data_IF_235117400961
#
_entry.id   IF_235117400961
#
_cell.length_a   1.000
_cell.length_b   1.000
_cell.length_c   1.000
_cell.angle_alpha   90.00
_cell.angle_beta   90.00
_cell.angle_gamma   90.00
#
_symmetry.space_group_name_H-M   'P 1'
#
loop_
_entity.id
_entity.type
_entity.pdbx_description
1 polymer ?
#
# COMPACT_ATOMS: atom_id res chain seq x y z
N UNK A 1 -17.94 62.27 9.78
CA UNK A 1 -18.51 61.31 10.52
C UNK A 1 -18.26 60.20 9.73
N UNK A 2 -17.31 58.88 10.50
CA UNK A 2 -16.81 58.01 9.92
C UNK A 2 -17.52 56.82 9.10
N UNK A 3 -17.66 56.11 8.52
CA UNK A 3 -17.83 55.25 7.57
C UNK A 3 -17.34 53.74 8.44
N UNK A 4 -18.47 53.03 8.73
CA UNK A 4 -18.40 51.70 9.29
C UNK A 4 -18.61 50.48 7.91
N UNK A 5 -17.38 50.16 7.97
CA UNK A 5 -17.59 48.76 7.30
C UNK A 5 -17.45 47.56 7.73
N UNK A 6 -19.13 47.07 8.07
CA UNK A 6 -19.34 45.79 8.30
C UNK A 6 -18.75 44.41 7.89
N UNK A 7 -17.45 43.84 8.24
CA UNK A 7 -17.03 42.73 8.10
C UNK A 7 -17.95 41.70 8.75
N UNK A 8 -18.21 41.03 7.77
CA UNK A 8 -18.87 39.52 7.59
C UNK A 8 -17.55 38.20 8.14
N UNK A 9 -17.29 37.75 9.36
CA UNK A 9 -16.39 36.80 9.35
C UNK A 9 -17.19 35.23 8.78
N UNK A 10 -16.49 34.69 7.64
CA UNK A 10 -17.00 33.36 7.25
C UNK A 10 -16.90 32.27 8.70
N UNK A 11 -17.73 31.49 8.92
CA UNK A 11 -17.96 30.30 9.79
C UNK A 11 -17.57 29.28 9.07
N UNK A 12 -16.39 28.57 9.46
CA UNK A 12 -15.96 27.36 9.13
C UNK A 12 -16.91 26.18 9.34
N UNK A 13 -17.27 25.55 7.90
CA UNK A 13 -18.20 24.47 8.02
C UNK A 13 -17.13 22.97 8.02
N UNK A 14 -18.27 22.19 8.71
CA UNK A 14 -17.37 20.66 9.51
C UNK A 14 -16.32 20.36 8.30
N UNK A 15 -16.24 20.64 6.92
CA UNK A 15 -15.65 19.89 5.55
C UNK A 15 -14.38 20.56 5.80
N UNK A 16 -14.47 22.00 6.52
CA UNK A 16 -12.79 22.93 6.70
C UNK A 16 -12.28 21.87 7.91
N UNK A 17 -13.15 21.54 8.85
CA UNK A 17 -12.35 21.18 10.03
C UNK A 17 -11.67 19.74 9.66
N UNK A 18 -12.15 18.81 8.54
CA UNK A 18 -11.45 17.70 8.37
C UNK A 18 -10.63 17.94 7.58
N UNK A 19 -9.85 18.89 6.27
CA UNK A 19 -9.49 19.31 5.83
C UNK A 19 -7.85 20.20 6.06
N UNK A 20 -8.27 20.71 7.54
CA UNK A 20 -6.87 21.54 8.06
C UNK A 20 -6.79 22.94 7.58
N UNK A 21 -6.65 23.60 8.67
CA UNK A 21 -6.49 25.18 8.58
C UNK A 21 -5.05 25.63 7.20
N UNK A 22 -5.18 26.90 6.95
CA UNK A 22 -3.92 27.82 6.64
C UNK A 22 -2.69 27.36 6.59
N UNK A 23 -2.19 26.18 5.61
CA UNK A 23 -0.80 24.90 5.81
C UNK A 23 0.09 26.37 5.51
N UNK A 24 1.42 25.91 6.14
CA UNK A 24 2.58 27.03 6.57
C UNK A 24 3.35 26.75 4.40
N UNK A 25 2.27 26.02 4.05
CA UNK A 25 2.56 25.37 2.13
C UNK A 25 1.71 26.20 1.16
N UNK A 26 1.36 27.36 1.26
CA UNK A 26 1.10 28.66 0.59
C UNK A 26 2.52 28.94 0.15
N UNK A 27 2.96 28.71 -0.89
CA UNK A 27 3.58 29.06 -1.99
C UNK A 27 3.27 28.59 -3.18
N UNK A 28 2.47 29.36 -4.01
CA UNK A 28 2.11 28.63 -5.60
C UNK A 28 2.87 28.52 -6.49
N UNK A 29 3.74 27.33 -6.51
CA UNK A 29 4.01 26.96 -7.64
C UNK A 29 3.59 25.86 -8.54
N UNK A 30 2.98 26.00 -9.71
CA UNK A 30 2.25 25.04 -10.55
C UNK A 30 3.28 24.50 -11.25
N UNK A 31 3.50 23.00 -10.68
CA UNK A 31 4.21 21.99 -10.80
C UNK A 31 4.28 21.32 -11.97
N UNK A 32 5.25 21.73 -13.57
CA UNK A 32 5.11 21.26 -14.47
C UNK A 32 5.97 19.84 -14.33
N UNK A 33 5.78 19.01 -15.03
CA UNK A 33 5.84 17.34 -15.48
C UNK A 33 7.36 17.26 -14.63
N UNK A 34 8.31 18.54 -15.16
CA UNK A 34 9.73 18.74 -14.47
C UNK A 34 9.30 18.74 -13.29
N UNK A 35 8.71 19.61 -12.44
CA UNK A 35 8.61 19.72 -11.10
C UNK A 35 8.22 19.00 -10.55
N UNK A 36 7.12 17.59 -10.85
CA UNK A 36 6.83 16.19 -10.40
C UNK A 36 7.96 15.38 -10.38
N UNK A 37 8.34 15.36 -11.48
CA UNK A 37 10.08 14.37 -11.25
C UNK A 37 11.07 14.81 -10.48
N UNK A 38 11.44 16.12 -10.25
CA UNK A 38 12.29 16.67 -9.92
C UNK A 38 11.59 16.39 -8.03
N UNK A 39 10.49 16.55 -7.74
CA UNK A 39 10.62 16.59 -5.96
C UNK A 39 9.72 15.39 -5.62
N UNK A 40 9.50 14.61 -6.53
CA UNK A 40 8.69 13.21 -6.13
C UNK A 40 9.30 11.97 -6.20
N UNK A 41 9.40 12.17 -7.98
CA UNK A 41 10.47 10.41 -8.77
C UNK A 41 12.12 10.75 -8.39
N UNK A 42 12.73 11.55 -8.46
CA UNK A 42 14.03 11.56 -8.08
C UNK A 42 14.39 11.18 -7.14
N UNK A 43 13.81 11.63 -6.11
CA UNK A 43 13.98 11.69 -4.79
C UNK A 43 13.95 10.17 -3.95
N UNK A 44 12.42 9.65 -4.29
CA UNK A 44 11.98 8.25 -4.15
C UNK A 44 12.93 7.35 -5.27
N UNK A 45 13.23 7.17 -6.53
CA UNK A 45 14.46 6.62 -6.64
C UNK A 45 16.00 6.67 -6.63
N UNK A 46 16.23 7.86 -5.94
CA UNK A 46 17.35 7.93 -5.13
C UNK A 46 17.40 7.38 -4.08
N UNK A 47 16.71 7.40 -2.95
CA UNK A 47 16.64 6.74 -1.94
C UNK A 47 16.08 4.69 -2.54
N UNK A 48 15.51 4.80 -3.22
CA UNK A 48 15.58 2.91 -3.44
C UNK A 48 16.48 2.71 -4.03
N UNK A 49 17.31 3.23 -5.23
CA UNK A 49 18.74 3.40 -5.69
C UNK A 49 19.55 3.03 -4.29
N UNK A 50 19.91 4.15 -4.04
CA UNK A 50 21.03 4.01 -2.90
C UNK A 50 20.58 2.65 -1.80
N UNK A 51 19.30 2.59 -1.55
CA UNK A 51 19.00 1.25 -0.72
C UNK A 51 19.65 -0.05 -1.95
N UNK A 52 19.03 -0.35 -2.77
CA UNK A 52 19.45 -1.24 -3.44
C UNK A 52 20.73 -1.18 -4.03
N UNK A 53 21.85 -0.37 -3.94
CA UNK A 53 23.38 -0.36 -3.50
C UNK A 53 23.74 -0.81 -2.51
N UNK A 54 22.90 -0.59 -1.60
CA UNK A 54 23.77 -1.39 -0.55
C UNK A 54 23.28 -2.64 -0.11
N UNK A 55 22.15 -2.74 -0.55
CA UNK A 55 21.11 -4.38 -0.49
C UNK A 55 22.17 -5.11 -1.64
N UNK A 56 22.90 -4.70 -2.64
CA UNK A 56 23.06 -5.44 -3.84
C UNK A 56 24.94 -5.49 -3.19
N UNK A 57 25.42 -4.53 -2.95
CA UNK A 57 26.66 -5.20 -1.95
C UNK A 57 26.63 -5.74 -0.65
N UNK A 58 25.63 -6.31 0.10
CA UNK A 58 25.73 -6.84 1.32
C UNK A 58 25.07 -8.74 0.39
N UNK A 59 24.36 -8.54 -0.77
CA UNK A 59 23.55 -9.98 -1.19
C UNK A 59 25.18 -10.16 -1.55
N UNK A 60 26.05 -9.81 -2.66
CA UNK A 60 27.45 -10.08 -3.08
C UNK A 60 28.15 -10.74 -2.26
N UNK A 61 28.69 -9.52 -1.35
CA UNK A 61 29.56 -10.57 -0.34
C UNK A 61 29.13 -11.60 0.34
N UNK A 62 27.95 -11.60 0.71
CA UNK A 62 26.89 -13.19 1.44
C UNK A 62 26.88 -14.25 0.78
N UNK A 63 26.91 -14.19 -0.76
CA UNK A 63 26.09 -14.67 -2.10
C UNK A 63 24.37 -15.08 -1.49
N UNK A 64 23.86 -14.11 -1.19
CA UNK A 64 22.13 -14.32 -1.16
C UNK A 64 21.87 -13.22 -1.35
N UNK A 65 20.94 -13.56 -2.81
CA UNK A 65 20.29 -13.04 -3.53
C UNK A 65 19.13 -12.51 -3.13
N UNK A 66 18.04 -13.24 -1.94
CA UNK A 66 17.30 -13.01 -1.57
C UNK A 66 16.88 -11.75 -0.32
N UNK A 67 18.65 -11.01 -0.30
CA UNK A 67 18.50 -9.60 0.49
C UNK A 67 17.81 -8.67 -0.06
N UNK A 68 17.64 -8.62 -1.48
CA UNK A 68 16.18 -7.69 -2.12
C UNK A 68 15.40 -7.85 -1.82
N UNK A 69 14.47 -8.76 -1.49
CA UNK A 69 13.39 -9.48 -1.22
C UNK A 69 12.59 -8.91 0.08
N UNK A 70 14.09 -8.52 1.32
CA UNK A 70 13.57 -7.71 2.18
C UNK A 70 13.74 -6.06 2.12
N UNK A 71 14.75 -5.80 1.14
CA UNK A 71 14.04 -4.75 0.57
C UNK A 71 13.43 -3.83 -0.27
N UNK A 72 12.45 -4.82 -0.80
CA UNK A 72 10.93 -4.97 -1.48
C UNK A 72 9.84 -4.04 -0.67
N UNK A 73 9.30 -4.37 0.60
CA UNK A 73 8.47 -3.92 1.12
C UNK A 73 9.15 -3.13 2.42
N UNK A 74 10.25 -3.15 3.01
CA UNK A 74 11.02 -1.92 3.80
C UNK A 74 11.77 -1.05 2.48
N UNK A 75 11.39 -1.29 1.73
CA UNK A 75 11.93 0.39 1.37
C UNK A 75 11.15 1.39 0.79
N UNK A 76 9.98 0.47 0.27
CA UNK A 76 8.91 1.19 0.38
C UNK A 76 8.31 2.01 1.44
N UNK A 77 7.84 1.53 2.51
CA UNK A 77 7.66 1.88 3.76
C UNK A 77 8.71 3.21 4.32
N UNK A 78 10.15 2.85 4.17
CA UNK A 78 11.18 3.45 4.68
C UNK A 78 10.87 5.19 3.73
N UNK A 79 10.84 4.86 2.55
CA UNK A 79 10.07 6.21 1.55
C UNK A 79 8.86 6.83 2.08
N UNK A 80 8.03 5.85 2.12
CA UNK A 80 7.14 6.84 2.88
C UNK A 80 7.46 7.58 3.74
N UNK A 81 7.41 7.07 4.85
CA UNK A 81 8.33 7.69 6.11
C UNK A 81 8.79 8.80 6.15
N UNK A 82 10.04 8.40 5.20
CA UNK A 82 11.02 9.30 4.63
C UNK A 82 10.44 10.84 3.85
N UNK A 83 9.55 10.60 2.90
CA UNK A 83 8.64 11.71 2.46
C UNK A 83 7.54 12.20 3.68
N UNK A 84 7.10 11.65 4.30
CA UNK A 84 6.19 12.58 5.21
C UNK A 84 6.82 12.69 6.41
N UNK A 85 7.74 12.85 7.00
CA UNK A 85 8.53 13.18 8.33
C UNK A 85 9.99 13.03 8.06
N UNK A 86 11.33 12.62 7.41
CA UNK A 86 12.28 12.58 7.46
C UNK A 86 12.53 13.39 6.93
N UNK A 87 12.21 14.27 5.66
CA UNK A 87 12.72 15.36 4.72
C UNK A 87 12.48 16.63 5.61
N UNK A 88 11.52 16.51 6.46
CA UNK A 88 10.87 17.86 7.18
C UNK A 88 11.79 18.40 8.00
N UNK A 89 12.34 17.23 8.96
CA UNK A 89 12.80 16.94 9.94
C UNK A 89 14.66 17.67 9.63
N UNK A 90 14.92 17.16 8.51
CA UNK A 90 15.96 17.90 7.92
C UNK A 90 16.46 19.07 7.26
N UNK A 91 15.24 19.53 6.55
CA UNK A 91 15.12 20.61 6.08
C UNK A 91 14.95 22.17 6.43
N UNK A 92 13.97 22.49 7.74
CA UNK A 92 14.09 23.45 8.42
C UNK A 92 14.78 23.28 10.00
N UNK A 93 14.26 24.59 10.83
CA UNK A 93 14.20 24.41 12.41
C UNK A 93 14.07 22.71 12.76
N UNK A 94 14.92 22.08 13.36
CA UNK A 94 14.35 20.89 14.29
C UNK A 94 13.38 20.44 14.58
N UNK A 95 12.75 20.45 14.00
CA UNK A 95 11.08 20.09 14.62
C UNK A 95 10.83 18.81 14.98
N UNK A 96 10.42 18.25 16.13
CA UNK A 96 10.48 16.94 16.61
C UNK A 96 10.18 16.10 15.26
N UNK A 97 10.01 14.65 15.44
CA UNK A 97 9.20 13.77 14.21
C UNK A 97 7.92 13.93 14.79
N UNK A 98 7.90 14.15 15.90
CA UNK A 98 6.29 13.91 16.89
C UNK A 98 5.75 14.68 16.20
N UNK A 99 6.18 16.21 16.22
CA UNK A 99 5.14 17.14 15.98
C UNK A 99 4.77 17.24 14.30
N UNK A 100 5.57 17.11 13.47
CA UNK A 100 5.49 16.53 12.04
C UNK A 100 4.38 15.44 12.27
N UNK A 101 4.58 14.60 12.55
CA UNK A 101 3.43 13.34 12.27
C UNK A 101 2.07 14.14 12.54
N UNK A 102 1.79 15.12 14.28
CA UNK A 102 1.00 15.37 14.41
C UNK A 102 0.70 16.25 13.83
N UNK A 103 1.32 17.08 12.70
CA UNK A 103 0.87 18.19 11.46
C UNK A 103 0.17 17.55 10.58
N UNK A 104 0.38 16.43 10.19
CA UNK A 104 -0.49 15.56 8.79
C UNK A 104 -1.95 15.37 9.41
N UNK A 105 -2.84 15.62 8.04
CA UNK A 105 -4.18 15.16 7.70
C UNK A 105 -4.41 13.58 8.71
N UNK A 106 -5.55 13.49 9.07
CA UNK A 106 -6.00 12.26 9.40
C UNK A 106 -5.89 11.34 8.37
N UNK A 107 -5.93 11.88 6.59
CA UNK A 107 -5.73 10.67 5.64
C UNK A 107 -4.28 10.71 5.29
N UNK A 108 -3.81 11.63 5.62
CA UNK A 108 -2.05 11.15 5.71
C UNK A 108 -1.33 10.35 6.64
N UNK A 109 -1.98 10.63 8.03
CA UNK A 109 -1.65 9.33 8.97
C UNK A 109 -2.01 7.96 8.54
N UNK A 110 -3.36 7.68 8.03
CA UNK A 110 -4.21 6.85 7.82
C UNK A 110 -3.49 6.27 6.68
N UNK A 111 -3.01 7.10 5.91
CA UNK A 111 -2.51 6.63 4.66
C UNK A 111 -0.52 5.37 5.16
N UNK A 112 0.05 6.62 5.98
CA UNK A 112 0.90 6.31 6.75
C UNK A 112 1.06 5.00 7.55
N UNK A 113 0.02 4.82 8.25
CA UNK A 113 -0.75 3.34 8.72
C UNK A 113 -0.75 2.26 8.29
N UNK A 114 -1.24 2.52 6.82
CA UNK A 114 -1.95 1.33 6.06
C UNK A 114 -0.25 1.09 5.25
N UNK A 115 0.19 1.95 4.70
CA UNK A 115 1.45 1.23 4.02
C UNK A 115 2.55 0.40 4.82
N UNK A 116 2.28 1.08 6.07
CA UNK A 116 3.22 0.02 7.28
C UNK A 116 2.90 -0.98 7.81
N UNK A 117 1.74 -0.94 7.83
CA UNK A 117 1.06 -2.86 8.24
C UNK A 117 1.05 -3.26 7.19
N UNK A 118 0.67 -2.78 5.43
CA UNK A 118 0.83 -3.72 4.82
C UNK A 118 2.26 -4.48 4.44
N UNK A 119 3.48 -3.30 4.83
CA UNK A 119 5.00 -3.59 4.24
C UNK A 119 5.92 -4.24 5.71
N UNK A 120 5.17 -3.83 6.96
CA UNK A 120 5.27 -4.74 7.76
C UNK A 120 5.35 -6.32 8.21
N UNK A 121 3.61 -6.37 7.44
CA UNK A 121 2.89 -7.92 7.39
C UNK A 121 4.08 -8.68 6.21
N UNK A 122 4.16 -7.94 4.82
CA UNK A 122 5.20 -8.88 4.05
C UNK A 122 6.61 -9.14 4.67
N UNK A 123 7.18 -7.70 5.21
CA UNK A 123 8.51 -7.44 5.51
C UNK A 123 8.36 -8.75 6.62
N UNK A 124 7.95 -9.31 7.69
CA UNK A 124 7.73 -10.12 8.22
C UNK A 124 7.97 -11.41 8.04
N UNK A 125 6.97 -12.19 6.65
CA UNK A 125 6.66 -13.15 6.05
C UNK A 125 7.88 -13.35 5.41
N UNK A 126 8.83 -12.25 4.67
CA UNK A 126 10.10 -12.50 4.40
C UNK A 126 10.46 -13.04 5.04
N UNK A 127 11.11 -12.34 5.84
CA UNK A 127 11.96 -12.38 6.64
C UNK A 127 11.91 -13.89 7.52
N UNK A 128 10.63 -14.10 8.28
CA UNK A 128 10.26 -15.52 9.03
C UNK A 128 10.76 -16.41 7.47
N UNK A 129 10.53 -16.51 6.37
CA UNK A 129 10.54 -17.85 5.39
C UNK A 129 12.09 -17.59 5.42
N UNK A 130 12.87 -16.69 4.99
CA UNK A 130 14.38 -16.92 4.70
C UNK A 130 15.38 -17.20 5.41
N UNK A 131 14.68 -16.77 7.46
CA UNK A 131 15.81 -17.53 8.38
C UNK A 131 15.50 -18.48 8.35
N UNK A 132 14.02 -18.94 8.82
CA UNK A 132 13.96 -20.43 8.48
C UNK A 132 14.39 -21.23 7.72
N UNK A 133 14.64 -20.75 6.53
CA UNK A 133 15.37 -21.59 5.34
C UNK A 133 16.82 -21.73 5.42
N UNK A 134 17.26 -20.33 6.35
CA UNK A 134 18.71 -20.51 6.10
C UNK A 134 19.72 -20.05 5.15
N UNK A 135 18.92 -20.54 4.11
CA UNK A 135 19.62 -20.22 2.51
C UNK A 135 18.77 -19.46 1.58
N UNK A 136 19.69 -18.78 0.56
CA UNK A 136 18.39 -18.60 -0.47
C UNK A 136 17.42 -19.28 -0.87
N UNK A 137 16.30 -18.42 -1.70
CA UNK A 137 15.12 -19.43 -1.93
C UNK A 137 15.77 -19.93 -3.34
N UNK A 138 15.14 -21.08 -3.31
CA UNK A 138 15.63 -22.06 -4.30
C UNK A 138 15.40 -21.11 -6.10
N UNK A 139 14.61 -20.38 -6.07
CA UNK A 139 14.49 -19.35 -7.14
C UNK A 139 15.82 -18.80 -8.23
N UNK A 140 16.74 -18.35 -6.48
CA UNK A 140 17.93 -17.83 -7.04
C UNK A 140 19.01 -18.79 -7.25
N UNK A 141 18.81 -20.56 -6.79
CA UNK A 141 19.60 -21.31 -6.25
C UNK A 141 20.12 -21.58 -8.12
N UNK A 142 19.13 -21.50 -8.96
CA UNK A 142 19.53 -21.91 -10.32
C UNK A 142 20.28 -20.62 -11.16
N UNK A 143 19.31 -18.88 -11.27
CA UNK A 143 20.01 -18.15 -11.54
C UNK A 143 21.47 -17.35 -11.39
N UNK A 144 21.99 -17.62 -9.91
CA UNK A 144 23.38 -17.81 -9.40
C UNK A 144 24.16 -18.75 -10.34
N UNK A 145 23.68 -19.94 -11.17
CA UNK A 145 24.80 -21.09 -11.84
C UNK A 145 25.20 -20.00 -12.82
N UNK A 146 24.30 -19.33 -13.39
CA UNK A 146 24.94 -18.39 -14.68
C UNK A 146 26.61 -17.44 -14.74
N UNK A 147 27.21 -17.53 -15.75
CA UNK A 147 27.99 -17.01 -16.01
C UNK A 147 28.03 -15.67 -15.67
N UNK A 148 28.97 -14.81 -14.77
CA UNK A 148 28.99 -13.26 -14.30
C UNK A 148 27.59 -13.08 -14.13
N UNK A 149 26.48 -13.90 -13.00
CA UNK A 149 25.61 -13.69 -12.60
C UNK A 149 25.79 -12.46 -11.85
N UNK A 150 26.82 -12.08 -11.26
CA UNK A 150 26.46 -10.99 -10.08
C UNK A 150 26.58 -9.53 -10.58
N UNK A 151 27.55 -9.28 -12.31
CA UNK A 151 28.00 -8.36 -12.51
C UNK A 151 26.23 -8.28 -13.61
N UNK A 152 25.56 -9.08 -13.77
CA UNK A 152 24.21 -8.85 -14.69
C UNK A 152 23.12 -8.26 -13.14
N UNK A 153 23.39 -9.07 -12.02
CA UNK A 153 22.75 -8.84 -10.82
C UNK A 153 22.18 -7.30 -10.30
N UNK A 154 23.26 -6.50 -10.56
CA UNK A 154 22.86 -5.10 -10.19
C UNK A 154 22.25 -4.12 -11.52
N UNK A 155 21.93 -4.61 -12.47
CA UNK A 155 20.81 -4.63 -13.11
C UNK A 155 19.39 -4.54 -12.26
N UNK A 156 18.89 -6.25 -11.92
CA UNK A 156 17.75 -6.73 -11.49
C UNK A 156 17.28 -5.68 -10.34
N UNK A 157 18.90 -5.21 -9.58
CA UNK A 157 18.29 -4.67 -8.16
C UNK A 157 18.15 -3.13 -8.33
N UNK A 158 18.97 -2.38 -9.51
CA UNK A 158 18.26 -1.29 -9.88
C UNK A 158 17.11 -1.23 -10.77
N UNK A 159 16.50 -2.08 -11.37
CA UNK A 159 15.20 -2.14 -11.80
C UNK A 159 14.00 -2.20 -11.16
N UNK A 160 13.93 -2.71 -10.26
CA UNK A 160 13.47 -3.42 -8.46
C UNK A 160 13.58 -2.10 -8.33
N UNK A 161 14.63 -1.20 -7.99
CA UNK A 161 14.62 0.34 -7.29
C UNK A 161 13.35 0.97 -8.01
N UNK A 162 13.54 0.97 -9.10
CA UNK A 162 12.15 1.77 -10.63
C UNK A 162 11.04 1.57 -10.44
N UNK A 163 10.66 0.02 -10.44
CA UNK A 163 9.89 -0.43 -9.52
C UNK A 163 8.75 0.16 -8.26
N UNK A 164 10.03 -0.23 -7.38
CA UNK A 164 9.28 0.62 -6.40
C UNK A 164 8.98 1.72 -5.89
N UNK A 165 10.27 2.89 -6.93
CA UNK A 165 9.35 4.27 -7.03
C UNK A 165 8.40 4.50 -7.50
N UNK A 166 7.83 3.56 -8.79
CA UNK A 166 6.49 3.65 -9.47
C UNK A 166 5.35 3.25 -8.94
N UNK A 167 5.74 2.09 -7.60
CA UNK A 167 4.76 1.63 -6.74
C UNK A 167 4.29 2.15 -5.71
N UNK A 168 5.47 3.04 -5.64
CA UNK A 168 5.17 3.92 -4.00
C UNK A 168 4.44 5.49 -4.61
N UNK A 169 4.56 5.92 -5.50
CA UNK A 169 3.23 6.99 -5.95
C UNK A 169 2.08 7.38 -5.35
N UNK A 170 1.60 6.47 -5.06
CA UNK A 170 0.09 6.70 -4.13
C UNK A 170 0.28 7.28 -2.85
N UNK A 171 1.28 6.35 -2.40
CA UNK A 171 1.64 6.88 -1.02
C UNK A 171 3.44 7.64 -0.59
N UNK A 172 3.14 8.46 -1.27
CA UNK A 172 4.62 9.26 -0.85
C UNK A 172 3.96 10.67 -1.95
N UNK A 173 3.47 10.95 -3.04
CA UNK A 173 3.18 12.14 -3.68
C UNK A 173 1.85 13.37 -2.46
N UNK A 174 1.08 12.29 -1.90
CA UNK A 174 0.13 12.86 -0.83
C UNK A 174 0.82 13.70 0.68
N UNK A 175 2.02 13.37 0.62
CA UNK A 175 3.33 14.24 1.47
C UNK A 175 3.97 15.04 0.84
N UNK A 176 3.67 15.63 -0.36
CA UNK A 176 3.90 16.58 -1.28
C UNK A 176 3.66 17.49 -1.64
N UNK A 177 2.53 18.22 -1.20
CA UNK A 177 1.46 19.16 -0.85
C UNK A 177 1.80 20.22 -1.39
N UNK A 178 3.36 20.63 -1.10
CA UNK A 178 3.87 21.89 -1.48
C UNK A 178 4.49 22.04 -2.56
N UNK A 179 4.78 20.86 -2.92
CA UNK A 179 5.88 21.03 -4.18
C UNK A 179 4.97 20.09 -5.65
N UNK A 180 3.61 19.38 -5.42
CA UNK A 180 2.62 18.97 -6.52
C UNK A 180 1.18 19.66 -6.54
N UNK A 181 1.18 21.32 -7.36
CA UNK A 181 -0.01 20.99 -7.71
C UNK A 181 -0.91 20.49 -8.55
N UNK A 182 -2.00 20.58 -8.63
CA UNK A 182 -2.82 20.09 -9.79
C UNK A 182 -3.36 18.14 -9.09
N UNK A 183 -3.87 18.41 -7.40
CA UNK A 183 -4.34 17.69 -7.01
C UNK A 183 -5.78 18.19 -7.66
N UNK A 184 -6.81 16.24 -7.71
CA UNK A 184 -7.91 16.26 -8.01
C UNK A 184 -9.00 15.50 -6.71
N UNK A 185 -9.53 15.69 -6.39
CA UNK A 185 -10.57 14.21 -5.79
C UNK A 185 -11.91 14.71 -6.19
N UNK A 186 -12.66 13.74 -5.53
CA UNK A 186 -13.99 13.62 -5.42
C UNK A 186 -14.94 14.46 -5.03
N UNK A 187 -16.09 15.01 -5.87
CA UNK A 187 -17.27 15.54 -5.28
C UNK A 187 -17.16 15.18 -3.93
N UNK A 188 -17.06 16.65 -2.87
CA UNK A 188 -17.58 16.20 -1.57
C UNK A 188 -18.42 15.58 -1.06
N UNK A 189 -19.89 15.47 -1.17
CA UNK A 189 -20.78 14.13 -1.00
C UNK A 189 -19.98 13.00 -1.04
N UNK A 190 -19.41 12.86 -2.74
CA UNK A 190 -18.96 10.91 -2.39
C UNK A 190 -17.73 11.54 -1.81
N UNK A 191 -16.93 12.28 -1.28
CA UNK A 191 -15.53 11.95 -0.89
C UNK A 191 -14.95 11.14 0.12
N UNK A 192 -16.46 10.98 1.41
CA UNK A 192 -16.75 10.13 2.36
C UNK A 192 -16.64 8.63 2.18
N UNK A 193 -18.07 8.48 1.38
CA UNK A 193 -18.05 7.29 1.00
C UNK A 193 -17.03 6.57 0.06
N UNK A 194 -16.46 7.18 -0.97
CA UNK A 194 -14.91 6.92 -1.95
C UNK A 194 -13.83 6.64 -0.65
N UNK A 195 -13.75 7.07 0.50
CA UNK A 195 -12.51 6.81 1.68
C UNK A 195 -12.61 5.56 2.05
N UNK A 196 -14.09 5.68 2.78
CA UNK A 196 -14.45 4.02 3.12
C UNK A 196 -14.64 3.12 2.33
N UNK A 197 -15.21 3.18 1.02
CA UNK A 197 -14.80 1.96 -0.17
C UNK A 197 -13.50 2.04 -0.23
N UNK A 198 -12.63 2.69 -0.21
CA UNK A 198 -11.01 1.84 -0.30
C UNK A 198 -11.17 1.57 0.69
N UNK A 199 -11.16 2.03 1.97
CA UNK A 199 -11.19 1.78 3.42
C UNK A 199 -11.26 -0.25 3.27
N UNK A 200 -12.48 -0.12 2.82
CA UNK A 200 -12.63 -2.16 2.41
C UNK A 200 -12.39 -2.61 1.67
N UNK A 201 -11.58 -1.80 0.54
CA UNK A 201 -10.82 -2.90 -0.55
C UNK A 201 -9.22 -3.00 0.42
N UNK A 202 -8.92 -1.91 0.95
CA UNK A 202 -7.48 -1.93 1.84
C UNK A 202 -7.68 -3.38 2.52
N UNK A 203 -8.75 -3.21 3.58
CA UNK A 203 -8.79 -4.31 4.55
C UNK A 203 -9.20 -5.85 4.30
N UNK A 204 -9.97 -5.89 3.06
CA UNK A 204 -10.41 -6.92 2.42
C UNK A 204 -9.08 -7.25 1.46
N UNK A 205 -8.39 -6.87 1.07
CA UNK A 205 -7.13 -7.39 0.18
C UNK A 205 -6.05 -7.78 1.48
N UNK A 206 -5.84 -7.20 2.93
CA UNK A 206 -4.71 -7.37 3.66
C UNK A 206 -5.08 -8.49 4.64
N UNK A 207 -6.60 -8.70 4.40
CA UNK A 207 -7.23 -9.90 5.16
C UNK A 207 -6.54 -11.14 4.20
N UNK A 208 -6.62 -11.08 2.44
CA UNK A 208 -6.88 -12.31 1.61
C UNK A 208 -5.20 -12.76 1.71
N UNK A 209 -4.58 -11.66 1.90
CA UNK A 209 -3.11 -11.55 2.08
C UNK A 209 -2.79 -12.62 3.25
N UNK A 210 -3.25 -12.21 4.60
CA UNK A 210 -2.89 -12.30 5.85
C UNK A 210 -3.58 -14.20 6.05
N UNK A 211 -4.62 -14.61 5.09
CA UNK A 211 -5.23 -15.99 5.70
C UNK A 211 -4.60 -16.65 4.95
N UNK A 212 -4.30 -16.55 3.26
CA UNK A 212 -3.38 -16.88 2.24
C UNK A 212 -2.01 -17.67 3.17
N UNK A 213 -1.24 -16.54 3.24
CA UNK A 213 -0.50 -16.58 3.92
C UNK A 213 -0.08 -17.88 5.60
N UNK A 214 -1.59 -17.48 6.06
CA UNK A 214 -1.44 -18.42 7.60
C UNK A 214 -2.32 -19.91 6.81
N UNK A 215 -3.25 -19.94 5.61
CA UNK A 215 -3.54 -21.31 5.61
C UNK A 215 -2.32 -22.05 4.79
N UNK A 216 -1.46 -21.38 4.03
CA UNK A 216 -0.39 -21.91 3.39
C UNK A 216 0.48 -22.56 4.42
N UNK A 217 1.01 -21.89 5.60
CA UNK A 217 1.67 -22.59 6.34
C UNK A 217 1.07 -23.66 7.53
N UNK A 218 0.13 -23.37 7.41
CA UNK A 218 -0.76 -24.06 8.30
C UNK A 218 -0.98 -25.29 7.50
N UNK A 219 -0.96 -25.52 6.06
CA UNK A 219 -1.44 -26.37 4.98
C UNK A 219 0.12 -27.19 5.09
N UNK A 220 1.05 -26.66 5.04
CA UNK A 220 2.63 -27.22 4.82
C UNK A 220 3.10 -27.86 6.08
N UNK A 221 2.60 -27.11 7.41
CA UNK A 221 3.18 -27.80 8.78
C UNK A 221 1.96 -29.28 9.05
N UNK A 222 1.23 -29.10 8.02
CA UNK A 222 0.04 -30.44 7.85
C UNK A 222 0.55 -31.29 7.58
N UNK A 223 0.84 -31.04 6.38
CA UNK A 223 1.49 -31.73 5.35
C UNK A 223 2.74 -32.60 5.09
N UNK A 224 3.43 -32.00 6.23
CA UNK A 224 5.16 -31.97 6.66
C UNK A 224 5.40 -33.76 7.28
N UNK A 225 6.07 -34.38 6.06
CA UNK A 225 6.33 -35.76 6.57
C UNK A 225 5.82 -37.09 5.87
N UNK A 226 4.85 -36.47 5.07
CA UNK A 226 3.74 -37.11 4.23
C UNK A 226 4.39 -37.58 3.30
N UNK A 227 4.09 -39.28 3.06
CA UNK A 227 4.30 -39.45 1.69
C UNK A 227 4.30 -38.55 0.82
N UNK A 228 2.57 -38.57 0.85
CA UNK A 228 1.54 -37.64 -0.24
C UNK A 228 1.19 -36.33 -0.08
N UNK A 229 2.07 -35.47 -0.21
CA UNK A 229 1.21 -34.31 -0.07
C UNK A 229 0.34 -33.71 -0.65
N UNK A 230 -1.16 -32.94 -0.67
CA UNK A 230 -1.86 -32.88 -0.88
C UNK A 230 -1.70 -31.01 -1.59
N UNK A 231 -2.04 -30.89 -2.74
CA UNK A 231 -2.53 -29.49 -3.25
C UNK A 231 -3.59 -28.54 -2.00
N UNK A 232 -3.02 -27.27 -1.60
CA UNK A 232 -4.29 -26.23 -0.73
C UNK A 232 -4.69 -25.99 -1.65
N UNK A 233 -6.27 -26.02 -1.80
CA UNK A 233 -7.02 -25.78 -2.58
C UNK A 233 -8.50 -25.60 -1.96
N UNK A 234 -8.75 -25.19 -0.58
CA UNK A 234 -9.48 -24.76 0.24
C UNK A 234 -9.43 -23.45 0.89
N UNK A 235 -10.37 -22.48 1.41
CA UNK A 235 -10.23 -21.55 1.57
C UNK A 235 -9.94 -20.49 0.96
N UNK A 236 -8.82 -19.49 1.44
CA UNK A 236 -9.31 -18.35 0.09
C UNK A 236 -8.89 -18.94 -0.74
N UNK A 237 -7.55 -20.17 -1.04
CA UNK A 237 -7.11 -20.05 -2.11
C UNK A 237 -8.30 -21.02 -2.75
N UNK A 238 -9.21 -21.51 -2.16
CA UNK A 238 -10.61 -21.81 -2.96
C UNK A 238 -11.34 -20.73 -4.42
N UNK A 239 -10.52 -19.67 -4.04
CA UNK A 239 -11.53 -18.31 -4.64
C UNK A 239 -10.84 -18.26 -6.20
N UNK A 240 -8.75 -18.01 -5.94
CA UNK A 240 -8.40 -17.66 -7.12
C UNK A 240 -6.95 -18.96 -6.54
N UNK A 241 -6.13 -18.83 -7.55
CA UNK A 241 -4.51 -19.73 -7.30
C UNK A 241 -3.78 -18.62 -6.46
N UNK A 242 -3.40 -17.80 -6.35
CA UNK A 242 -2.80 -16.50 -5.78
C UNK A 242 -3.39 -15.79 -5.38
N UNK A 243 -4.16 -15.90 -3.83
CA UNK A 243 -5.05 -14.80 -2.98
C UNK A 243 -4.31 -14.02 -2.54
N UNK A 244 -3.26 -14.10 -2.06
CA UNK A 244 -1.72 -13.61 -1.90
C UNK A 244 -1.76 -11.83 -2.65
N UNK A 245 -1.59 -12.62 -3.93
CA UNK A 245 -1.47 -11.34 -4.91
C UNK A 245 -2.15 -11.02 -5.79
N UNK A 246 -3.62 -11.18 -5.47
CA UNK A 246 -5.06 -10.89 -5.53
C UNK A 246 -5.42 -9.71 -4.26
N UNK A 247 -5.08 -10.13 -3.12
CA UNK A 247 -4.92 -8.86 -2.19
C UNK A 247 -3.70 -8.05 -2.18
N UNK A 248 -2.54 -8.53 -2.61
CA UNK A 248 -1.76 -7.09 -2.37
C UNK A 248 -2.30 -6.26 -3.63
N UNK A 249 -2.57 -6.87 -4.93
CA UNK A 249 -3.54 -6.12 -5.97
C UNK A 249 -4.25 -4.97 -5.73
N UNK A 250 -5.84 -5.50 -4.75
CA UNK A 250 -6.30 -4.69 -3.46
C UNK A 250 -5.47 -3.86 -2.85
N UNK A 251 -4.79 -3.96 -1.96
CA UNK A 251 -4.30 -3.33 -1.04
C UNK A 251 -3.63 -1.86 -1.93
N UNK A 252 -2.70 -2.32 -3.18
CA UNK A 252 -2.61 -1.05 -4.18
C UNK A 252 -3.38 -0.45 -4.57
N UNK A 253 -4.40 -0.89 -5.21
CA UNK A 253 -5.88 0.03 -5.63
C UNK A 253 -6.25 0.53 -4.72
N UNK A 254 -6.46 0.37 -3.27
CA UNK A 254 -7.04 1.25 -2.33
C UNK A 254 -6.19 2.70 -2.05
N UNK A 255 -4.97 2.41 -2.10
CA UNK A 255 -4.03 3.79 -1.97
C UNK A 255 -4.82 5.20 -2.53
N UNK A 256 -4.80 4.76 -4.31
CA UNK A 256 -4.91 6.16 -5.07
C UNK A 256 -6.46 6.37 -4.76
N UNK A 257 -7.54 5.43 -4.63
CA UNK A 257 -8.52 5.74 -4.38
C UNK A 257 -8.75 6.48 -2.97
N UNK A 258 -8.25 6.02 -2.08
CA UNK A 258 -8.10 6.87 -0.62
C UNK A 258 -7.60 8.10 -0.87
N UNK A 259 -6.77 8.31 -1.23
CA UNK A 259 -6.46 9.83 -1.69
C UNK A 259 -7.40 10.86 -2.92
N UNK A 260 -8.26 9.98 -3.21
CA UNK A 260 -9.04 10.85 -4.38
C UNK A 260 -9.97 11.36 -3.53
N UNK A 261 -10.45 10.18 -2.69
CA UNK A 261 -11.74 11.00 -1.22
C UNK A 261 -11.46 11.42 -0.69
N UNK A 262 -10.02 11.88 -0.55
CA UNK A 262 -8.93 12.67 0.25
C UNK A 262 -8.81 14.08 -0.28
N UNK A 263 -8.73 14.40 -1.52
CA UNK A 263 -8.29 15.45 -2.15
C UNK A 263 -6.49 15.48 -2.66
N UNK A 264 -5.89 14.15 -2.37
CA UNK A 264 -4.52 14.49 -2.34
C UNK A 264 -4.52 13.11 -3.65
N UNK A 265 -4.99 13.14 -4.28
CA UNK A 265 -5.40 12.44 -5.78
C UNK A 265 -4.49 12.90 -6.76
N UNK A 266 -3.77 12.28 -7.56
CA UNK A 266 -3.06 12.67 -8.95
C UNK A 266 -2.99 11.45 -10.16
N UNK A 267 -3.24 11.80 -11.51
CA UNK A 267 -3.63 10.98 -12.22
C UNK A 267 -2.27 9.97 -12.01
N UNK A 268 -0.56 10.60 -11.85
CA UNK A 268 0.18 9.79 -11.90
C UNK A 268 0.44 8.48 -10.56
N UNK A 269 -0.03 8.65 -9.67
CA UNK A 269 -0.41 7.94 -8.65
C UNK A 269 -0.69 6.39 -9.17
N UNK A 270 -1.75 6.63 -10.49
CA UNK A 270 -2.62 5.16 -11.00
C UNK A 270 -1.10 4.41 -11.73
N UNK A 271 -0.04 5.06 -11.76
CA UNK A 271 1.40 4.07 -12.25
C UNK A 271 1.81 2.84 -11.24
N UNK A 272 1.33 3.61 -9.73
CA UNK A 272 2.13 2.37 -9.06
C UNK A 272 1.27 1.10 -8.52
N UNK A 273 -0.52 1.31 -9.00
CA UNK A 273 -1.27 0.07 -8.83
C UNK A 273 -0.48 -0.79 -10.39
N UNK A 274 -0.54 -0.08 -11.40
CA UNK A 274 -0.32 -0.64 -13.00
C UNK A 274 1.13 -0.82 -12.44
N UNK A 275 2.40 -0.48 -12.22
CA UNK A 275 3.51 -1.05 -11.86
C UNK A 275 3.45 -2.27 -10.91
N UNK A 276 2.30 -2.55 -9.71
CA UNK A 276 2.41 -3.31 -9.03
C UNK A 276 1.78 -4.85 -9.30
N UNK A 277 0.96 -4.58 -10.32
CA UNK A 277 0.20 -5.37 -10.91
C UNK A 277 1.17 -5.78 -12.17
N UNK A 278 1.60 -5.22 -12.83
CA UNK A 278 2.72 -5.54 -13.54
C UNK A 278 3.76 -6.42 -13.13
N UNK A 279 4.28 -5.90 -11.48
CA UNK A 279 5.43 -6.76 -11.57
C UNK A 279 4.95 -8.61 -11.00
N UNK A 280 3.71 -8.05 -9.91
CA UNK A 280 3.29 -9.72 -10.06
C UNK A 280 2.73 -10.53 -11.00
N UNK A 281 2.46 -10.15 -12.51
CA UNK A 281 1.57 -10.84 -13.45
C UNK A 281 3.18 -11.21 -14.46
N UNK A 282 4.14 -10.66 -14.43
CA UNK A 282 5.04 -10.93 -15.60
C UNK A 282 6.68 -11.01 -15.37
N UNK A 283 7.04 -10.11 -14.35
CA UNK A 283 8.21 -10.38 -13.36
C UNK A 283 8.48 -11.20 -12.11
N UNK A 284 8.13 -11.24 -11.07
CA UNK A 284 8.19 -12.08 -10.55
C UNK A 284 7.16 -12.39 -9.21
N UNK A 285 6.26 -12.57 -9.99
CA UNK A 285 4.62 -13.19 -9.17
C UNK A 285 4.21 -14.14 -10.13
N UNK A 286 3.05 -14.38 -10.92
CA UNK A 286 2.20 -15.36 -10.69
C UNK A 286 2.94 -16.17 -11.70
N UNK A 287 3.11 -16.12 -13.38
CA UNK A 287 3.88 -16.57 -13.90
C UNK A 287 5.02 -17.35 -13.71
N UNK A 288 6.02 -16.95 -13.39
CA UNK A 288 6.85 -17.46 -12.99
C UNK A 288 6.99 -18.52 -11.52
N UNK A 289 6.09 -18.24 -10.66
CA UNK A 289 5.77 -18.93 -9.61
C UNK A 289 4.68 -20.60 -9.65
N UNK A 290 4.09 -20.30 -10.61
CA UNK A 290 3.55 -21.26 -11.44
C UNK A 290 4.27 -22.30 -12.80
N UNK A 291 5.62 -21.29 -13.07
CA UNK A 291 6.12 -22.62 -14.11
C UNK A 291 7.14 -23.47 -12.79
N UNK A 292 7.58 -22.86 -12.21
CA UNK A 292 8.46 -23.42 -10.69
C UNK A 292 7.82 -24.59 -10.55
N UNK A 293 6.44 -23.94 -10.33
CA UNK A 293 5.57 -25.23 -9.57
C UNK A 293 5.46 -26.11 -9.89
N UNK A 294 5.35 -26.39 -11.41
CA UNK A 294 5.02 -26.97 -12.48
C UNK A 294 5.83 -27.96 -12.89
N UNK A 295 7.11 -27.45 -12.73
CA UNK A 295 8.23 -28.31 -12.72
C UNK A 295 8.79 -28.98 -11.52
N UNK A 296 8.39 -28.64 -10.66
CA UNK A 296 8.88 -29.16 -9.38
C UNK A 296 7.85 -30.15 -8.81
N UNK A 297 6.47 -29.88 -9.01
CA UNK A 297 5.38 -31.26 -8.69
C UNK A 297 5.32 -32.29 -9.72
N UNK A 298 5.56 -31.99 -11.00
CA UNK A 298 5.96 -33.02 -11.77
C UNK A 298 7.57 -33.84 -11.35
N UNK A 299 8.03 -33.68 -10.76
CA UNK A 299 8.88 -34.62 -10.04
C UNK A 299 9.05 -34.93 -8.79
N UNK A 300 8.51 -34.05 -8.09
CA UNK A 300 8.13 -34.57 -6.55
C UNK A 300 6.86 -35.88 -6.43
N UNK A 301 5.61 -35.37 -7.21
CA UNK A 301 4.40 -36.35 -7.20
C UNK A 301 3.57 -36.08 -8.71
N UNK A 302 3.32 -37.38 -9.11
CA UNK A 302 2.20 -37.37 -9.46
C UNK A 302 0.56 -36.85 -9.46
N UNK A 303 0.64 -37.97 -8.09
CA UNK A 303 -0.38 -36.98 -7.70
C UNK A 303 -0.79 -35.72 -7.65
N UNK A 304 0.03 -35.09 -6.91
CA UNK A 304 -0.01 -33.01 -7.33
C UNK A 304 0.21 -32.54 -8.34
N UNK A 305 1.08 -32.79 -9.17
CA UNK A 305 1.29 -32.29 -10.76
C UNK A 305 -0.33 -32.26 -11.04
N UNK A 306 -1.16 -33.63 -11.22
CA UNK A 306 -2.54 -33.63 -11.73
C UNK A 306 -3.46 -32.96 -10.77
N UNK A 307 -3.46 -32.73 -9.52
CA UNK A 307 -4.17 -31.56 -8.86
C UNK A 307 -3.57 -30.43 -9.53
N UNK A 308 -3.03 -30.31 -9.33
CA UNK A 308 -2.30 -28.54 -9.76
C UNK A 308 -2.74 -28.26 -11.55
N UNK A 309 -2.82 -29.14 -12.03
CA UNK A 309 -3.25 -29.12 -13.92
C UNK A 309 -4.75 -28.97 -13.75
N UNK A 310 -5.48 -29.81 -12.86
CA UNK A 310 -7.08 -29.68 -12.69
C UNK A 310 -7.36 -28.23 -12.00
N UNK A 311 -6.27 -27.90 -10.98
CA UNK A 311 -6.69 -26.88 -10.17
C UNK A 311 -6.61 -25.36 -11.24
N UNK A 312 -5.43 -25.28 -12.75
CA UNK A 312 -5.64 -24.39 -13.76
C UNK A 312 -6.68 -24.51 -14.18
N UNK A 313 -7.10 -25.41 -14.44
CA UNK A 313 -8.25 -25.49 -15.57
C UNK A 313 -9.77 -24.91 -14.27
N UNK A 314 -9.96 -25.08 -13.56
CA UNK A 314 -11.30 -24.88 -12.26
C UNK A 314 -11.08 -22.99 -12.00
N UNK A 315 -9.82 -22.95 -11.58
CA UNK A 315 -9.57 -21.17 -11.01
C UNK A 315 -8.77 -20.64 -11.56
N UNK A 316 -9.00 -19.05 -11.74
CA UNK A 316 -8.07 -18.57 -12.33
C UNK A 316 -6.91 -18.20 -11.29
N UNK A 317 -5.62 -17.95 -12.06
CA UNK A 317 -4.09 -17.36 -10.88
C UNK A 317 -4.83 -16.42 -10.30
N UNK A 318 -5.10 -15.19 -10.89
CA UNK A 318 -4.73 -13.86 -10.36
C UNK A 318 -6.55 -13.23 -9.73
N UNK A 319 -7.54 -12.84 -10.70
CA UNK A 319 -8.38 -12.63 -10.71
C UNK A 319 -10.17 -13.33 -10.54
N UNK A 320 -10.46 -13.47 -9.63
CA UNK A 320 -11.99 -14.64 -9.34
C UNK A 320 -12.66 -14.60 -10.08
N UNK A 321 -13.48 -15.75 -10.63
CA UNK A 321 -14.78 -16.00 -11.23
C UNK A 321 -15.54 -15.33 -11.19
N UNK A 322 -16.66 -14.25 -11.88
CA UNK A 322 -18.09 -13.89 -11.27
C UNK A 322 -18.86 -15.32 -10.47
N UNK A 323 -18.55 -16.09 -11.23
CA UNK A 323 -19.28 -17.43 -10.18
C UNK A 323 -18.70 -17.70 -8.93
N UNK A 324 -17.46 -16.98 -8.33
CA UNK A 324 -16.87 -16.98 -7.07
C UNK A 324 -18.18 -16.30 -5.99
N UNK A 325 -18.87 -15.77 -6.63
CA UNK A 325 -20.00 -14.86 -5.36
C UNK A 325 -20.88 -16.31 -4.51
N UNK A 326 -20.37 -17.88 -5.63
CA UNK A 326 -21.22 -18.54 -4.46
C UNK A 326 -20.04 -19.27 -3.55
N UNK A 327 -19.26 -18.64 -3.32
CA UNK A 327 -18.02 -19.21 -2.68
C UNK A 327 -18.08 -18.51 -0.95
N UNK A 328 -18.10 -19.61 0.04
CA UNK A 328 -18.51 -18.72 1.39
C UNK A 328 -17.36 -17.63 1.32
N UNK A 329 -15.83 -18.22 1.38
CA UNK A 329 -15.20 -17.18 1.55
C UNK A 329 -14.90 -15.97 0.81
N UNK A 330 -15.52 -15.79 -0.28
CA UNK A 330 -15.60 -14.06 -0.88
C UNK A 330 -16.49 -13.46 0.13
N UNK A 331 -17.72 -13.93 0.54
CA UNK A 331 -18.35 -13.54 2.02
C UNK A 331 -17.57 -12.89 3.15
N UNK A 332 -17.13 -13.65 3.72
CA UNK A 332 -15.72 -13.80 4.61
C UNK A 332 -15.01 -12.49 4.53
N UNK A 333 -14.31 -12.97 3.36
CA UNK A 333 -13.13 -11.41 2.77
C UNK A 333 -14.05 -10.14 2.65
N UNK A 334 -15.09 -10.18 2.11
CA UNK A 334 -16.02 -9.14 1.73
C UNK A 334 -16.30 -8.45 3.25
N UNK A 335 -17.34 -9.51 4.16
CA UNK A 335 -17.76 -8.62 5.39
C UNK A 335 -16.21 -8.33 6.35
N UNK A 336 -15.02 -8.82 6.33
CA UNK A 336 -13.78 -8.30 6.61
C UNK A 336 -13.84 -6.90 5.94
N UNK A 337 -13.65 -6.54 4.66
CA UNK A 337 -14.10 -5.56 4.31
C UNK A 337 -14.90 -4.19 4.67
N UNK A 338 -16.14 -4.75 4.96
CA UNK A 338 -16.99 -3.97 5.50
C UNK A 338 -16.99 -3.23 6.48
N UNK A 339 -16.07 -4.42 7.58
CA UNK A 339 -15.84 -4.11 8.96
C UNK A 339 -14.81 -3.48 8.99
N UNK A 340 -13.90 -3.37 8.01
CA UNK A 340 -12.80 -2.15 8.13
C UNK A 340 -13.40 -0.55 7.12
N UNK A 341 -14.09 -0.74 6.60
CA UNK A 341 -14.81 0.71 6.71
C UNK A 341 -15.77 1.20 7.49
N UNK A 342 -16.62 0.43 8.38
CA UNK A 342 -17.33 0.67 9.20
C UNK A 342 -16.21 1.60 10.22
N UNK A 343 -15.23 0.46 10.81
CA UNK A 343 -13.76 1.38 11.50
C UNK A 343 -13.26 2.37 11.25
N UNK A 344 -13.19 2.60 9.86
CA UNK A 344 -12.57 3.76 9.48
C UNK A 344 -13.82 4.99 9.76
N UNK A 345 -15.24 4.67 9.68
CA UNK A 345 -16.50 5.48 9.76
C UNK A 345 -16.64 5.74 10.94
N UNK A 346 -16.60 5.54 11.68
CA UNK A 346 -16.57 5.50 13.67
C UNK A 346 -15.16 6.16 13.98
N UNK A 347 -14.29 5.80 13.42
CA UNK A 347 -12.94 6.83 14.07
C UNK A 347 -13.01 7.81 13.16
N UNK A 348 -13.03 8.11 12.01
CA UNK A 348 -13.64 9.69 11.00
C UNK A 348 -14.74 10.55 12.47
N UNK A 349 -15.54 9.98 12.40
CA UNK A 349 -16.98 10.30 13.07
C UNK A 349 -16.36 11.44 14.83
N UNK A 350 -15.47 10.10 15.17
CA UNK A 350 -15.11 10.55 16.74
C UNK A 350 -14.14 11.59 16.50
N UNK A 351 -13.37 11.81 15.46
CA UNK A 351 -12.50 13.08 15.12
C UNK A 351 -12.82 14.12 15.15
N UNK A 352 -14.09 13.97 14.02
CA UNK A 352 -14.88 15.20 13.80
C UNK A 352 -15.63 15.49 15.01
N UNK A 353 -16.53 14.79 15.82
CA UNK A 353 -17.04 15.01 16.71
C UNK A 353 -16.10 15.98 18.36
N UNK A 354 -14.79 15.44 17.98
CA UNK A 354 -13.32 15.78 18.93
C UNK A 354 -13.39 17.58 18.64
N UNK A 355 -13.04 17.49 17.36
CA UNK A 355 -12.63 18.62 16.57
C UNK A 355 -13.85 20.21 17.22
N UNK A 356 -15.51 19.42 16.51
CA UNK A 356 -16.24 20.11 17.52
C UNK A 356 -16.71 20.79 19.00
N UNK A 357 -16.01 19.59 19.52
CA UNK A 357 -16.42 19.63 21.40
C UNK A 357 -14.80 20.80 21.56
N UNK A 358 -14.00 20.84 21.14
CA UNK A 358 -12.96 21.95 21.15
C UNK A 358 -13.19 22.80 20.27
N UNK A 359 -14.01 23.36 20.16
CA UNK A 359 -14.45 24.70 19.09
C UNK A 359 -15.59 25.10 19.78
N UNK A 360 -15.99 24.71 20.70
CA UNK A 360 -17.65 25.45 21.40
C UNK A 360 -18.19 26.80 20.88
N UNK A 361 -17.45 27.76 20.32
CA UNK A 361 -17.96 29.32 20.05
C UNK A 361 -18.70 29.42 18.66
N UNK A 362 -18.84 27.98 17.88
CA UNK A 362 -19.41 28.20 16.54
C UNK A 362 -21.11 28.09 17.23
N UNK A 363 -21.59 27.70 17.93
CA UNK A 363 -22.90 27.00 18.30
C UNK A 363 -23.25 28.44 19.08
N UNK A 364 -22.79 29.37 19.82
CA UNK A 364 -23.15 30.36 19.91
C UNK A 364 -23.54 31.99 19.69
N UNK A 365 -23.34 31.86 18.30
CA UNK A 365 -23.55 32.89 17.05
C UNK A 365 -24.76 32.59 16.21
N UNK A 366 -25.60 31.59 16.79
CA UNK A 366 -26.83 31.18 15.62
C UNK A 366 -27.86 31.63 16.86
N UNK A 367 -28.25 31.36 18.45
CA UNK A 367 -29.19 31.64 19.25
C UNK A 367 -29.36 33.32 19.34
N UNK A 368 -28.47 34.06 19.34
CA UNK A 368 -28.09 35.40 19.87
C UNK A 368 -29.15 36.51 18.96
N UNK A 369 -29.26 36.26 17.44
CA UNK A 369 -29.52 36.91 16.54
C UNK A 369 -31.48 36.50 16.59
N UNK A 370 -31.92 35.83 16.79
CA UNK A 370 -33.47 35.14 16.85
C UNK A 370 -33.93 36.10 18.05
N UNK A 371 -33.60 36.84 18.97
CA UNK A 371 -34.34 37.03 19.93
C UNK A 371 -34.49 39.01 19.85
N UNK A 372 -33.57 39.41 18.34
CA UNK A 372 -33.51 40.93 18.38
C UNK A 372 -34.06 40.85 16.65
N UNK A 373 -35.38 40.41 16.42
CA UNK A 373 -36.11 41.53 15.34
C UNK A 373 -37.72 41.27 15.67
#
# INVERSE_FOLDING_TARGET
MTAAASATADIPTAEKALNGHDSIFSNGKVTSTVGLLQNAVLPSFGLHGGLSVIAYGIARSTNRVEIKDYLWPSGMVINAWWTAVGRHSLAGPRAPALEILKSLSYSQKLLLGAVTAWGARLFYRIVKRSVSRGKDDVRYENVKQQSGFWNKASLLFALEAAFQTAISLPFTLPFRADSVTGFTGAPADWAQTIRLTAAGIFTAGLALETLADWQLDSHKNKEEGKQQSDLLRSGVWSIVRHPNYFGDSLVHLAFPLWNYGSQLFTWSQLLGPAANYFFLRWIGGDRENEASQAERYAKESKSKHAQFELYQLQKHSFWPSLFEVANPWTWVVSGMGAAGAAAAYFYESRIAAAATAVNPASLTLGETVAGLQ
#
